data_IF_515272822347
#
_entry.id   IF_515272822347
#
_cell.length_a   1.000
_cell.length_b   1.000
_cell.length_c   1.000
_cell.angle_alpha   90.00
_cell.angle_beta   90.00
_cell.angle_gamma   90.00
#
_symmetry.space_group_name_H-M   'P 1'
#
loop_
_entity.id
_entity.type
_entity.pdbx_description
1 polymer ?
#
# COMPACT_ATOMS: atom_id res chain seq x y z
N UNK A 1 12.37 5.99 14.30
CA UNK A 1 13.29 6.62 12.96
C UNK A 1 13.59 5.33 11.92
N UNK A 2 14.15 4.19 12.60
CA UNK A 2 14.36 3.07 12.33
C UNK A 2 13.23 2.64 11.61
N UNK A 3 12.18 2.05 11.87
CA UNK A 3 11.08 1.28 11.10
C UNK A 3 10.17 2.37 10.14
N UNK A 4 10.41 3.18 9.96
CA UNK A 4 9.74 4.00 9.42
C UNK A 4 10.43 3.82 8.02
N UNK A 5 11.89 4.09 8.14
CA UNK A 5 12.55 4.14 7.00
C UNK A 5 12.32 2.88 6.10
N UNK A 6 12.53 1.39 6.95
CA UNK A 6 12.37 0.33 6.49
C UNK A 6 10.90 0.12 5.69
N UNK A 7 10.41 0.69 6.18
CA UNK A 7 8.47 0.73 5.14
C UNK A 7 9.02 1.23 4.39
N UNK A 8 9.34 1.95 4.10
CA UNK A 8 9.63 2.57 2.53
C UNK A 8 10.12 1.83 1.75
N UNK A 9 11.80 1.08 2.53
CA UNK A 9 12.37 0.35 1.56
C UNK A 9 11.29 -0.79 0.84
N UNK A 10 10.78 -1.26 2.22
CA UNK A 10 9.99 -2.32 1.61
C UNK A 10 9.04 -2.38 0.79
N UNK A 11 8.92 -1.34 0.51
CA UNK A 11 7.91 -0.82 -1.18
C UNK A 11 8.99 -0.87 -2.15
N UNK A 12 9.70 -0.34 -2.23
CA UNK A 12 10.80 -0.26 -3.25
C UNK A 12 11.29 -1.76 -3.75
N UNK A 13 11.23 -2.65 -2.45
CA UNK A 13 11.98 -4.44 -2.87
C UNK A 13 9.94 -4.99 -3.35
N UNK A 14 9.21 -4.52 -2.88
CA UNK A 14 7.96 -4.83 -3.11
C UNK A 14 7.47 -5.11 -4.83
N UNK A 15 7.73 -3.38 -5.19
CA UNK A 15 7.75 -2.73 -6.66
C UNK A 15 8.36 -3.52 -7.38
N UNK A 16 9.99 -3.51 -7.42
CA UNK A 16 10.74 -4.25 -8.11
C UNK A 16 10.36 -5.93 -8.63
N UNK A 17 9.40 -6.14 -7.83
CA UNK A 17 8.85 -7.59 -7.66
C UNK A 17 10.02 -8.93 -7.07
N UNK A 18 10.83 -7.91 -6.16
CA UNK A 18 11.58 -8.89 -5.05
C UNK A 18 11.30 -9.75 -3.90
N UNK A 19 10.11 -9.34 -3.58
CA UNK A 19 8.94 -9.48 -2.55
C UNK A 19 8.17 -10.36 -3.31
N UNK A 20 7.99 -11.91 -2.93
CA UNK A 20 6.87 -12.49 -3.73
C UNK A 20 5.58 -12.36 -3.25
N UNK A 21 4.13 -11.85 -3.64
CA UNK A 21 3.60 -11.76 -3.00
C UNK A 21 2.52 -12.33 -3.85
N UNK A 22 0.89 -12.50 -3.15
CA UNK A 22 -0.47 -12.20 -3.51
C UNK A 22 -1.07 -11.54 -4.38
N UNK A 23 -1.80 -11.25 -4.90
CA UNK A 23 -2.70 -10.35 -5.71
C UNK A 23 -3.47 -9.88 -4.32
N UNK A 24 -4.06 -10.69 -3.81
CA UNK A 24 -4.36 -10.19 -2.61
C UNK A 24 -3.86 -9.06 -1.66
N UNK A 25 -2.48 -10.20 -1.00
CA UNK A 25 -1.56 -9.62 -0.34
C UNK A 25 -0.49 -7.96 -0.72
N UNK A 26 -0.83 -7.99 -1.92
CA UNK A 26 -0.09 -6.78 -2.55
C UNK A 26 -1.33 -5.79 -2.69
N UNK A 27 -2.20 -5.89 -2.41
CA UNK A 27 -3.77 -5.29 -2.49
C UNK A 27 -3.80 -4.26 -1.04
N UNK A 28 -3.63 -5.66 0.03
CA UNK A 28 -4.02 -5.06 1.33
C UNK A 28 -2.62 -4.15 1.70
N UNK A 29 -1.24 -4.36 1.04
CA UNK A 29 -0.36 -3.26 1.60
C UNK A 29 -0.44 -2.38 0.83
N UNK A 30 -0.54 -2.08 -0.61
CA UNK A 30 -1.05 -1.00 -0.91
C UNK A 30 -2.30 0.08 -0.01
N UNK A 31 -3.16 -0.85 0.51
CA UNK A 31 -4.24 0.17 1.48
C UNK A 31 -3.33 0.45 2.56
N UNK A 32 -2.22 -0.59 3.05
CA UNK A 32 -2.14 0.42 4.20
C UNK A 32 -0.28 1.54 4.23
N UNK A 33 0.11 1.04 2.77
CA UNK A 33 1.00 2.42 2.47
C UNK A 33 -0.15 3.51 2.12
N UNK A 34 -1.21 3.65 1.62
CA UNK A 34 -2.56 4.53 1.63
C UNK A 34 -2.57 5.37 2.87
N UNK A 35 -3.08 4.84 3.67
CA UNK A 35 -3.22 4.91 4.99
C UNK A 35 -2.18 5.40 5.60
N UNK A 36 -0.99 5.19 5.25
CA UNK A 36 0.53 5.80 5.77
C UNK A 36 0.80 7.09 5.15
N UNK A 37 0.78 7.02 3.56
CA UNK A 37 0.68 8.93 3.02
C UNK A 37 -0.30 9.64 3.13
N UNK A 38 -1.80 9.14 3.60
CA UNK A 38 -2.86 9.80 3.12
C UNK A 38 -3.22 10.04 4.59
N UNK A 39 -3.56 8.81 5.69
CA UNK A 39 -3.74 8.75 7.21
C UNK A 39 -5.53 8.17 6.41
N UNK A 40 -7.02 8.41 6.76
CA UNK A 40 -7.99 7.48 6.67
C UNK A 40 -8.22 7.80 5.46
N UNK A 41 -8.94 6.83 4.93
CA UNK A 41 -9.62 6.80 3.36
C UNK A 41 -10.78 8.30 3.58
N UNK A 42 -10.73 8.95 2.56
CA UNK A 42 -11.37 10.16 2.37
C UNK A 42 -12.89 9.22 1.71
N UNK A 43 -14.15 9.51 1.79
CA UNK A 43 -15.48 9.55 1.10
C UNK A 43 -15.08 8.31 -0.25
N UNK A 44 -14.40 9.12 -0.75
CA UNK A 44 -13.80 8.85 -2.51
C UNK A 44 -12.40 8.87 -2.52
N UNK A 45 -12.19 7.96 -3.16
CA UNK A 45 -10.50 8.01 -3.73
C UNK A 45 -9.77 8.69 -4.42
N UNK A 46 -9.33 9.59 -4.77
CA UNK A 46 -9.23 9.88 -6.42
C UNK A 46 -8.53 9.04 -7.01
N UNK A 47 -8.45 9.50 -8.47
CA UNK A 47 -7.67 8.97 -9.35
C UNK A 47 -5.80 9.31 -9.44
N UNK A 48 -5.88 10.24 -8.60
CA UNK A 48 -4.60 10.12 -8.64
C UNK A 48 -4.31 10.07 -7.04
N UNK A 49 -4.22 10.09 -6.22
CA UNK A 49 -4.74 9.19 -4.99
C UNK A 49 -4.01 7.56 -5.12
N UNK A 50 -4.94 7.20 -6.36
CA UNK A 50 -5.00 5.68 -6.38
C UNK A 50 -3.66 5.14 -7.30
N UNK A 51 -3.15 6.03 -8.52
CA UNK A 51 -1.99 5.83 -9.15
C UNK A 51 -0.94 6.17 -8.93
N UNK A 52 -0.96 7.61 -7.69
CA UNK A 52 0.26 7.26 -6.62
C UNK A 52 0.46 6.31 -5.71
N UNK A 53 -0.71 5.91 -5.47
CA UNK A 53 -0.15 4.15 -4.58
C UNK A 53 -0.19 3.07 -5.05
N UNK A 54 -0.48 2.95 -6.77
CA UNK A 54 -0.60 1.80 -6.98
C UNK A 54 0.75 1.71 -7.56
N UNK A 55 1.33 3.00 -8.00
CA UNK A 55 2.62 2.78 -8.75
C UNK A 55 3.89 3.37 -7.64
N UNK A 56 3.33 3.28 -6.84
CA UNK A 56 5.00 3.67 -5.47
C UNK A 56 4.93 1.77 -4.94
N UNK A 57 3.52 1.79 -4.27
CA UNK A 57 3.49 0.74 -3.39
C UNK A 57 2.79 -0.50 -3.70
N UNK A 58 2.57 -1.59 -5.15
CA UNK A 58 1.92 -2.30 -5.76
C UNK A 58 3.05 -3.00 -6.89
N UNK A 59 3.55 -4.05 -6.77
CA UNK A 59 4.12 -4.83 -7.83
C UNK A 59 3.60 -4.16 -9.44
N UNK A 60 4.60 -3.86 -9.84
CA UNK A 60 4.63 -3.41 -11.50
C UNK A 60 4.11 -4.21 -12.51
N UNK A 61 4.63 -5.73 -12.19
CA UNK A 61 4.33 -7.09 -12.92
C UNK A 61 3.20 -7.37 -12.55
N UNK A 62 1.95 -6.95 -11.75
CA UNK A 62 0.48 -6.96 -11.43
C UNK A 62 -0.22 -6.45 -12.17
N UNK A 63 0.38 -4.73 -12.00
CA UNK A 63 -0.81 -3.86 -12.61
C UNK A 63 -1.35 -4.06 -13.96
N UNK A 64 -0.56 -5.06 -14.94
CA UNK A 64 -0.88 -5.85 -16.22
C UNK A 64 -1.68 -6.51 -16.05
N UNK A 65 -2.11 -6.88 -15.01
CA UNK A 65 -2.51 -8.32 -14.65
C UNK A 65 -3.83 -8.54 -13.81
N UNK A 66 -3.86 -7.76 -12.85
CA UNK A 66 -4.73 -7.17 -11.93
C UNK A 66 -5.70 -6.21 -12.30
N UNK A 67 -7.15 -6.74 -12.38
CA UNK A 67 -8.26 -5.34 -12.75
C UNK A 67 -8.38 -4.50 -11.40
N UNK A 68 -7.08 -3.98 -10.92
CA UNK A 68 -7.69 -3.38 -9.52
C UNK A 68 -8.10 -2.33 -9.58
N UNK A 69 -9.48 -1.92 -9.16
CA UNK A 69 -10.56 -1.56 -9.16
C UNK A 69 -10.59 0.14 -8.05
N UNK A 70 -10.11 -0.58 -6.68
CA UNK A 70 -10.24 0.04 -5.89
C UNK A 70 -9.14 -0.64 -4.52
N UNK A 71 -8.78 0.29 -3.58
CA UNK A 71 -8.18 -0.67 -2.40
C UNK A 71 -9.24 -0.37 -1.18
N UNK A 72 -9.54 -1.64 -0.04
CA UNK A 72 -9.42 -1.55 0.86
C UNK A 72 -9.16 -0.74 2.08
N UNK A 73 -8.95 0.74 1.84
CA UNK A 73 -8.46 1.73 2.52
C UNK A 73 -9.48 2.02 3.61
N UNK A 74 -10.45 1.90 3.08
CA UNK A 74 -11.71 2.32 4.06
C UNK A 74 -11.69 1.22 5.70
N UNK A 75 -11.45 -0.37 5.35
CA UNK A 75 -11.31 -1.00 6.20
C UNK A 75 -10.45 -0.63 7.28
N UNK A 76 -9.51 0.30 7.23
CA UNK A 76 -8.56 0.77 7.85
C UNK A 76 -8.37 1.81 8.98
N UNK A 77 -9.63 2.41 8.59
CA UNK A 77 -10.43 3.81 9.33
C UNK A 77 -9.97 3.91 11.22
N UNK A 78 -9.65 4.82 11.16
CA UNK A 78 -8.84 4.78 12.45
C UNK A 78 -7.73 3.96 12.56
N UNK A 79 -6.90 3.65 12.07
CA UNK A 79 -5.80 2.83 12.07
C UNK A 79 -4.48 3.79 12.05
N UNK A 80 -4.04 4.34 13.12
CA UNK A 80 -2.42 5.05 13.15
C UNK A 80 -1.48 4.51 12.25
N UNK A 81 -0.55 5.38 12.25
CA UNK A 81 0.64 5.28 11.43
C UNK A 81 1.53 4.26 11.93
N UNK A 82 1.24 4.53 13.41
CA UNK A 82 2.57 2.95 14.27
C UNK A 82 1.83 1.86 13.79
N UNK A 83 0.60 1.68 14.49
CA UNK A 83 -0.15 0.66 13.87
C UNK A 83 0.33 0.36 12.13
N UNK A 84 -0.04 1.00 11.29
CA UNK A 84 0.17 0.49 9.92
C UNK A 84 1.95 0.44 9.51
N UNK A 85 2.43 0.63 10.61
CA UNK A 85 3.93 0.58 10.31
C UNK A 85 4.19 -1.31 10.99
N UNK A 86 3.62 -1.35 11.94
CA UNK A 86 3.77 -2.72 12.82
C UNK A 86 2.83 -3.58 11.64
N UNK A 87 2.17 -3.58 11.08
CA UNK A 87 1.40 -4.46 10.19
C UNK A 87 2.13 -5.15 9.37
N UNK A 88 2.94 -3.75 8.29
CA UNK A 88 3.63 -3.88 7.06
C UNK A 88 4.83 -4.92 7.64
N UNK A 89 5.41 -4.47 8.60
CA UNK A 89 7.46 -4.98 9.05
C UNK A 89 6.82 -6.35 9.33
N UNK A 90 5.66 -6.72 9.44
CA UNK A 90 5.50 -7.96 10.31
C UNK A 90 5.72 -9.52 9.46
#
# INVERSE_FOLDING_TARGET
>A
MERSFLVWRMAEELVCGRIPTSPQLAEQLAALYAQLSYGDAPAQMTEEQFAFITKQFYPSKMLDVACLKSLSWSELSGMGESDAIRVILQ
#
